data_IF_743356412914
#
_entry.id   IF_743356412914
#
_cell.length_a   1.000
_cell.length_b   1.000
_cell.length_c   1.000
_cell.angle_alpha   90.00
_cell.angle_beta   90.00
_cell.angle_gamma   90.00
#
_symmetry.space_group_name_H-M   'P 1'
#
loop_
_entity.id
_entity.type
_entity.pdbx_description
1 polymer ?
#
# COMPACT_ATOMS: atom_id res chain seq x y z
N UNK A 1 3.51 -20.54 3.73
CA UNK A 1 3.11 -19.06 2.63
C UNK A 1 2.51 -18.55 3.14
N UNK A 2 1.43 -18.79 4.09
CA UNK A 2 0.50 -17.94 4.45
C UNK A 2 0.96 -16.21 4.62
N UNK A 3 2.12 -16.18 5.15
CA UNK A 3 3.02 -14.93 6.01
C UNK A 3 3.61 -14.16 4.87
N UNK A 4 3.67 -14.48 3.84
CA UNK A 4 4.57 -13.72 2.46
C UNK A 4 3.24 -13.93 1.42
N UNK A 5 2.28 -14.28 1.30
CA UNK A 5 1.53 -13.90 0.15
C UNK A 5 0.01 -14.27 1.22
N UNK A 6 -0.44 -13.08 1.74
CA UNK A 6 -1.73 -13.35 2.20
C UNK A 6 -3.04 -12.97 1.84
N UNK A 7 -3.78 -14.55 1.18
CA UNK A 7 -4.68 -13.87 0.40
C UNK A 7 -5.67 -13.22 0.99
N UNK A 8 -6.19 -14.10 2.24
CA UNK A 8 -7.08 -12.75 3.16
C UNK A 8 -6.81 -11.16 3.51
N UNK A 9 -7.90 -10.44 3.93
CA UNK A 9 -7.22 -9.33 4.89
C UNK A 9 -7.57 -8.98 6.31
N UNK A 10 -6.37 -8.39 6.61
CA UNK A 10 -5.84 -8.49 8.01
C UNK A 10 -5.31 -9.95 8.49
N UNK A 11 -4.47 -11.25 7.73
CA UNK A 11 -3.90 -12.55 8.25
C UNK A 11 -3.06 -12.31 9.06
N UNK A 12 -2.24 -10.86 8.99
CA UNK A 12 -1.59 -10.78 10.44
C UNK A 12 -1.90 -10.42 11.51
N UNK A 13 -3.37 -9.89 11.88
CA UNK A 13 -3.89 -9.51 12.66
C UNK A 13 -3.62 -9.96 14.33
N UNK A 14 -3.70 -11.58 14.31
CA UNK A 14 -3.77 -12.41 15.29
C UNK A 14 -2.07 -12.03 15.68
N UNK A 15 -1.10 -12.52 14.99
CA UNK A 15 -0.07 -12.03 15.44
C UNK A 15 0.44 -10.72 16.10
N UNK A 16 0.14 -9.56 15.42
CA UNK A 16 0.08 -8.08 16.04
C UNK A 16 -0.57 -7.37 17.60
N UNK A 17 -1.64 -8.77 17.85
CA UNK A 17 -2.36 -8.86 18.94
C UNK A 17 -1.70 -9.73 19.98
N UNK A 18 -0.56 -10.40 19.18
CA UNK A 18 -0.31 -11.30 20.55
C UNK A 18 1.34 -10.33 20.85
N UNK A 19 1.51 -9.70 19.55
CA UNK A 19 2.83 -8.63 20.50
C UNK A 19 2.46 -7.41 21.10
N UNK A 20 0.76 -7.22 20.99
CA UNK A 20 0.18 -6.37 21.63
C UNK A 20 0.18 -6.51 23.20
N UNK A 21 0.31 -7.83 23.73
CA UNK A 21 -0.01 -8.30 24.55
C UNK A 21 1.21 -8.48 25.49
N UNK A 22 2.24 -8.36 24.84
CA UNK A 22 3.75 -7.77 25.39
C UNK A 22 4.35 -6.98 25.67
N UNK A 23 4.55 -6.05 24.14
CA UNK A 23 5.19 -5.11 23.69
C UNK A 23 4.33 -3.86 24.10
N UNK A 24 5.02 -2.94 24.99
CA UNK A 24 4.68 -1.69 24.93
C UNK A 24 4.36 -0.68 24.10
N UNK A 25 5.89 -0.81 22.78
CA UNK A 25 5.79 -0.03 21.85
C UNK A 25 5.31 -0.16 20.88
N UNK A 26 4.27 1.06 20.10
CA UNK A 26 3.78 1.14 19.13
C UNK A 26 4.02 -0.27 17.88
N UNK A 27 2.40 -0.86 17.71
CA UNK A 27 2.57 -2.24 16.51
C UNK A 27 2.01 -1.76 14.93
N UNK A 28 2.56 -1.72 14.17
CA UNK A 28 2.20 -1.21 12.72
C UNK A 28 1.91 -2.73 12.24
N UNK A 29 1.24 -2.87 11.75
CA UNK A 29 0.58 -4.34 10.85
C UNK A 29 0.10 -3.82 9.05
N UNK A 30 1.15 -5.39 8.35
CA UNK A 30 0.21 -5.13 7.18
C UNK A 30 -0.73 -5.81 6.77
N UNK A 31 -0.69 -5.86 5.33
CA UNK A 31 -2.07 -6.80 4.97
C UNK A 31 -3.11 -6.13 5.03
N UNK A 32 -3.36 -5.52 5.50
CA UNK A 32 -5.09 -4.63 5.45
C UNK A 32 -5.11 -3.71 4.06
N UNK A 33 -6.32 -4.20 3.25
CA UNK A 33 -6.54 -3.53 1.99
C UNK A 33 -7.98 -2.29 2.27
N UNK A 34 -8.82 -2.71 3.22
CA UNK A 34 -10.04 -2.81 3.40
C UNK A 34 -10.21 -1.48 4.32
N UNK A 35 -10.43 -0.15 4.06
CA UNK A 35 -10.39 0.76 5.38
C UNK A 35 -11.32 0.31 6.61
N UNK A 36 -12.23 -0.37 6.54
CA UNK A 36 -12.98 -0.64 7.90
C UNK A 36 -12.66 -1.83 8.39
N UNK A 37 -11.37 -2.68 7.50
CA UNK A 37 -11.23 -3.66 8.84
C UNK A 37 -9.70 -2.97 9.49
N UNK A 38 -9.31 -2.11 8.92
CA UNK A 38 -8.00 -0.93 9.17
C UNK A 38 -9.13 -0.51 10.57
N UNK A 39 -10.04 0.27 10.56
CA UNK A 39 -10.40 0.99 11.35
C UNK A 39 -11.26 -0.23 12.87
N UNK A 40 -11.74 -1.27 12.12
CA UNK A 40 -11.66 -2.36 13.41
C UNK A 40 -10.70 -2.68 14.11
N UNK A 41 -9.60 -3.20 13.09
CA UNK A 41 -8.13 -3.76 14.09
C UNK A 41 -7.95 -2.33 15.14
N UNK A 42 -7.78 -1.08 14.51
CA UNK A 42 -7.27 0.11 15.39
C UNK A 42 -8.12 0.11 16.52
N UNK A 43 -9.82 0.31 16.68
CA UNK A 43 -10.40 0.58 17.48
C UNK A 43 -10.18 -0.83 18.61
N UNK A 44 -10.28 -1.85 18.34
CA UNK A 44 -10.05 -3.03 19.04
C UNK A 44 -8.94 -3.29 19.27
N UNK A 45 -7.80 -2.74 18.89
CA UNK A 45 -6.70 -2.43 19.92
C UNK A 45 -5.67 -3.63 19.23
N UNK A 46 -5.76 -4.33 18.08
CA UNK A 46 -5.22 -5.57 17.66
C UNK A 46 -3.89 -5.06 16.97
N UNK A 47 -3.97 -3.90 16.61
CA UNK A 47 -2.55 -2.94 16.22
C UNK A 47 -2.73 -1.42 16.66
N UNK A 48 -2.09 -0.37 16.51
CA UNK A 48 -1.92 0.39 16.47
C UNK A 48 -1.83 1.65 15.42
N UNK A 49 -1.43 1.02 14.00
CA UNK A 49 -1.34 1.63 12.67
C UNK A 49 -1.27 0.56 12.20
N UNK A 50 -1.91 0.96 11.19
CA UNK A 50 -1.92 -0.23 9.47
C UNK A 50 -0.70 0.45 8.47
N UNK A 51 -0.13 -0.37 8.13
CA UNK A 51 0.56 -0.11 6.96
C UNK A 51 0.27 -0.60 5.82
N UNK A 52 0.50 0.29 4.76
CA UNK A 52 -0.31 -0.06 3.51
C UNK A 52 0.42 -0.24 2.12
N UNK A 53 1.37 -0.79 1.64
CA UNK A 53 2.29 -0.99 0.61
C UNK A 53 1.29 -1.41 -0.69
N UNK A 54 0.61 -2.74 -1.21
CA UNK A 54 0.13 -3.11 -2.19
C UNK A 54 -1.38 -2.55 -2.45
N UNK A 55 -1.70 -2.05 -1.28
CA UNK A 55 -2.91 -0.65 -1.68
C UNK A 55 -2.60 0.30 -2.13
N UNK A 56 -1.76 1.06 -1.82
CA UNK A 56 -1.10 2.55 -2.30
C UNK A 56 -0.47 2.30 -3.83
N UNK A 57 -0.01 0.95 -4.09
CA UNK A 57 0.59 0.96 -5.46
C UNK A 57 -1.11 0.62 -6.32
N UNK A 58 -1.84 0.34 -6.12
CA UNK A 58 -3.21 -0.32 -6.62
C UNK A 58 -4.09 1.09 -6.35
N UNK A 59 -4.04 1.95 -5.38
CA UNK A 59 -4.84 3.47 -5.30
C UNK A 59 -3.59 4.51 -4.70
N UNK A 60 -3.28 5.12 -5.49
CA UNK A 60 -2.49 6.36 -4.16
C UNK A 60 -3.81 7.17 -3.62
N UNK A 61 -3.99 7.54 -3.91
CA UNK A 61 -5.38 8.12 -3.83
C UNK A 61 -5.82 7.11 -2.37
N UNK A 62 -5.57 6.05 -1.80
CA UNK A 62 -6.56 5.32 -1.34
C UNK A 62 -6.90 6.12 0.43
N UNK A 63 -5.60 6.79 0.47
CA UNK A 63 -6.18 7.47 2.00
C UNK A 63 -7.24 8.91 1.90
N UNK A 64 -6.84 9.52 0.86
CA UNK A 64 -7.71 10.81 0.90
C UNK A 64 -9.20 10.14 0.48
N UNK A 65 -9.05 9.21 -0.11
CA UNK A 65 -10.71 8.68 -0.37
C UNK A 65 -11.30 7.91 1.07
N UNK A 66 -10.59 7.22 1.83
CA UNK A 66 -11.21 6.78 2.82
C UNK A 66 -11.37 7.92 3.94
N UNK A 67 -10.28 9.05 3.97
CA UNK A 67 -10.93 9.82 4.95
C UNK A 67 -12.39 10.92 3.97
N UNK A 68 -12.44 11.27 3.30
CA UNK A 68 -13.31 11.62 2.13
C UNK A 68 -14.99 10.08 2.21
N UNK A 69 -14.76 9.05 3.20
CA UNK A 69 -15.76 8.67 3.22
C UNK A 69 -16.08 7.75 1.25
N UNK A 70 -15.07 7.84 0.54
CA UNK A 70 -15.05 7.74 -0.50
C UNK A 70 -14.76 6.19 -1.30
N UNK A 71 -14.65 5.38 -0.04
CA UNK A 71 -14.98 3.91 -0.04
C UNK A 71 -14.65 3.08 -1.63
N UNK A 72 -15.94 3.37 -2.02
CA UNK A 72 -16.19 2.61 -3.01
C UNK A 72 -15.56 2.88 -4.06
N UNK A 73 -15.05 4.45 -4.16
CA UNK A 73 -13.77 4.61 -5.12
C UNK A 73 -12.27 4.01 -5.22
N UNK A 74 -12.36 3.21 -4.53
CA UNK A 74 -11.01 2.77 -3.74
C UNK A 74 -10.63 1.57 -4.90
N UNK A 75 -9.36 1.72 -5.83
CA UNK A 75 -8.69 0.50 -6.42
C UNK A 75 -8.82 -0.46 -5.64
N UNK A 76 -9.31 -1.33 -5.87
CA UNK A 76 -8.63 -2.72 -4.69
C UNK A 76 -7.54 -3.13 -5.19
N UNK A 77 -6.39 -3.28 -4.91
CA UNK A 77 -6.02 -4.40 -5.20
C UNK A 77 -5.96 -6.13 -5.02
N UNK A 78 -5.88 -6.45 -6.42
CA UNK A 78 -6.60 -8.16 -6.79
C UNK A 78 -5.46 -8.99 -6.06
N UNK A 79 -4.16 -9.02 -5.27
CA UNK A 79 -3.53 -9.64 -4.70
C UNK A 79 -2.49 -10.45 -6.02
N UNK A 80 -1.98 -9.96 -7.17
CA UNK A 80 -2.38 -10.97 -8.19
C UNK A 80 -0.57 -11.31 -8.74
N UNK A 81 0.22 -10.63 -7.21
CA UNK A 81 1.89 -10.36 -6.80
C UNK A 81 2.55 -10.23 -8.14
N UNK A 82 1.70 -9.89 -9.57
CA UNK A 82 2.20 -8.93 -10.79
C UNK A 82 3.46 -7.99 -10.01
N UNK A 83 3.80 -7.04 -9.53
CA UNK A 83 4.23 -5.79 -9.01
C UNK A 83 5.67 -6.64 -8.24
N UNK A 84 5.72 -7.89 -7.73
CA UNK A 84 6.53 -8.87 -6.93
C UNK A 84 7.42 -9.19 -7.80
N UNK A 85 6.61 -9.78 -8.52
CA UNK A 85 6.92 -10.65 -9.80
C UNK A 85 8.42 -9.81 -10.27
N UNK A 86 7.80 -8.77 -11.12
CA UNK A 86 8.08 -7.62 -11.86
C UNK A 86 9.91 -7.16 -10.79
N UNK A 87 9.51 -6.99 -9.74
CA UNK A 87 10.65 -6.62 -8.88
C UNK A 87 12.01 -7.39 -9.08
N UNK A 88 11.34 -8.41 -8.65
CA UNK A 88 12.47 -10.33 -8.73
C UNK A 88 12.86 -10.14 -9.62
N UNK A 89 12.41 -9.70 -10.81
CA UNK A 89 13.37 -9.92 -12.26
C UNK A 89 14.35 -8.38 -12.70
N UNK A 90 14.62 -7.92 -11.34
CA UNK A 90 14.89 -6.50 -11.99
C UNK A 90 14.38 -5.61 -13.02
N UNK A 91 12.85 -5.78 -13.24
CA UNK A 91 12.07 -5.03 -13.69
C UNK A 91 11.64 -3.83 -13.54
N UNK A 92 11.31 -2.66 -14.13
CA UNK A 92 10.51 -1.61 -13.49
C UNK A 92 9.37 -1.94 -12.79
N UNK A 93 8.73 -1.75 -11.70
CA UNK A 93 7.48 -1.90 -10.86
C UNK A 93 6.34 -1.60 -11.59
N UNK A 94 5.41 -2.48 -11.92
CA UNK A 94 4.11 -2.60 -12.26
C UNK A 94 2.68 -2.77 -11.81
N UNK A 95 1.94 -2.68 -12.17
CA UNK A 95 0.36 -2.85 -11.35
C UNK A 95 -0.74 -3.14 -12.32
N UNK A 96 -1.16 -4.33 -12.33
CA UNK A 96 -2.30 -5.20 -13.16
C UNK A 96 -3.79 -4.30 -13.06
N UNK A 97 -4.08 -3.75 -11.96
CA UNK A 97 -4.99 -2.52 -11.79
C UNK A 97 -4.60 -1.51 -12.03
N UNK A 98 -3.43 -0.79 -11.77
CA UNK A 98 -3.41 0.71 -11.99
C UNK A 98 -1.85 0.58 -12.90
N UNK A 99 -2.17 1.17 -14.59
CA UNK A 99 -1.66 0.99 -15.30
C UNK A 99 -0.49 2.34 -15.01
N UNK A 100 -0.73 3.33 -14.62
CA UNK A 100 0.15 4.40 -14.06
C UNK A 100 1.11 4.33 -13.13
N UNK A 101 1.22 3.18 -12.59
CA UNK A 101 2.79 2.59 -11.78
C UNK A 101 3.45 2.31 -12.32
N UNK A 102 4.46 3.53 -12.03
CA UNK A 102 6.24 3.19 -12.83
C UNK A 102 6.03 4.09 -14.12
N UNK A 103 5.03 4.92 -14.96
CA UNK A 103 4.75 6.07 -15.98
C UNK A 103 4.69 7.38 -15.19
N UNK A 104 4.48 7.20 -13.67
CA UNK A 104 4.04 8.46 -13.29
C UNK A 104 4.73 10.33 -13.96
N UNK A 105 6.07 9.97 -14.22
CA UNK A 105 7.58 10.39 -15.38
C UNK A 105 6.45 10.85 -16.53
N UNK A 106 5.24 10.65 -16.72
CA UNK A 106 4.82 10.95 -18.03
C UNK A 106 3.23 11.02 -18.10
N UNK A 107 2.66 10.81 -16.95
CA UNK A 107 1.46 11.49 -16.76
C UNK A 107 1.67 13.11 -15.22
N UNK A 108 1.08 14.25 -16.60
CA UNK A 108 1.02 15.67 -15.96
C UNK A 108 0.23 15.89 -14.35
N UNK A 109 -0.75 15.28 -14.07
CA UNK A 109 -1.55 14.82 -13.13
C UNK A 109 -0.24 14.45 -11.91
N UNK A 110 1.03 13.78 -11.48
CA UNK A 110 1.77 13.20 -11.25
C UNK A 110 3.03 13.31 -11.01
N UNK A 111 3.02 14.87 -12.00
CA UNK A 111 4.58 15.24 -11.93
C UNK A 111 4.66 16.73 -10.74
N UNK A 112 5.23 15.88 -9.75
CA UNK A 112 6.10 16.40 -8.57
C UNK A 112 6.95 17.32 -8.79
N UNK A 113 6.62 18.76 -9.16
CA UNK A 113 7.85 19.90 -9.71
C UNK A 113 8.60 19.90 -8.70
N UNK A 114 8.66 19.32 -6.94
CA UNK A 114 9.34 19.72 -5.81
C UNK A 114 10.34 18.54 -5.42
N UNK A 115 10.79 17.80 -6.12
CA UNK A 115 11.24 17.21 -5.46
C UNK A 115 12.88 17.85 -6.10
N UNK A 116 14.20 18.40 -4.67
CA UNK A 116 14.63 19.05 -5.41
C UNK A 116 16.38 18.19 -6.16
N UNK A 117 16.20 16.52 -5.84
CA UNK A 117 17.22 16.26 -6.01
C UNK A 117 16.98 15.59 -7.91
N UNK A 118 16.13 15.88 -8.36
CA UNK A 118 15.88 15.36 -10.11
C UNK A 118 16.87 16.41 -10.61
N UNK A 119 16.98 17.26 -10.80
CA UNK A 119 17.77 18.41 -10.81
C UNK A 119 19.42 17.94 -12.10
N UNK A 120 19.48 16.60 -11.93
CA UNK A 120 20.37 16.34 -12.50
C UNK A 120 20.04 15.31 -14.05
N UNK A 121 18.94 14.57 -13.76
CA UNK A 121 18.36 13.93 -14.82
C UNK A 121 17.96 14.47 -15.68
N UNK A 122 18.07 15.17 -16.96
CA UNK A 122 17.50 16.14 -18.13
C UNK A 122 17.54 14.73 -18.67
N UNK A 123 16.07 14.53 -19.31
CA UNK A 123 15.54 13.74 -20.41
C UNK A 123 16.23 13.80 -21.37
N UNK A 124 16.94 12.77 -21.99
CA UNK A 124 16.81 12.83 -23.52
C UNK A 124 15.61 13.23 -24.17
N UNK A 125 15.86 13.98 -25.02
CA UNK A 125 15.14 14.83 -25.90
C UNK A 125 14.88 13.62 -27.04
#
# INVERSE_FOLDING_TARGET
MKWYVPEEDGTMLPEAEGMKSVLKIPVITPAIHRPGNAEDAIKEGKTDMVSLCRSLIADPEWVNKTAGGEEKKIRKCIRCLGCLQRIRRALGLRCEVNREVGQERYNPEYHRLSAPYWKGYSLPK
#
